data_IF_063268069093
#
_entry.id   IF_063268069093
#
_cell.length_a   1.000
_cell.length_b   1.000
_cell.length_c   1.000
_cell.angle_alpha   90.00
_cell.angle_beta   90.00
_cell.angle_gamma   90.00
#
_symmetry.space_group_name_H-M   'P 1'
#
loop_
_entity.id
_entity.type
_entity.pdbx_description
1 polymer ?
#
# COMPACT_ATOMS: atom_id res chain seq x y z
N UNK A 1 -9.34 -5.46 -16.79
CA UNK A 1 -8.75 -5.67 -16.13
C UNK A 1 -8.14 -4.61 -14.59
N UNK A 2 -8.08 -5.03 -13.49
CA UNK A 2 -7.29 -3.92 -12.10
C UNK A 2 -5.90 -3.80 -12.42
N UNK A 3 -5.57 -2.54 -12.49
CA UNK A 3 -4.61 -2.10 -12.45
C UNK A 3 -3.68 -2.80 -11.22
N UNK A 4 -2.54 -3.46 -11.53
CA UNK A 4 -1.71 -4.38 -10.39
C UNK A 4 -0.62 -2.83 -9.89
N UNK A 5 -0.84 -2.55 -8.69
CA UNK A 5 0.10 -1.78 -8.41
C UNK A 5 0.56 -1.92 -6.82
N UNK A 6 1.79 -1.84 -6.26
CA UNK A 6 1.77 -1.99 -4.94
C UNK A 6 2.88 -0.51 -4.32
N UNK A 7 2.27 -0.44 -3.23
CA UNK A 7 3.70 0.57 -1.97
C UNK A 7 4.32 -0.51 -1.22
N UNK A 8 5.24 -0.40 -0.30
CA UNK A 8 6.24 -1.07 0.36
C UNK A 8 6.14 -0.40 1.47
N UNK A 9 5.55 -0.55 3.00
CA UNK A 9 6.27 -0.22 4.01
C UNK A 9 7.73 -0.65 4.49
N UNK A 10 8.82 0.29 4.78
CA UNK A 10 10.01 -0.23 4.74
C UNK A 10 10.15 -0.21 6.63
N UNK A 11 10.57 -1.52 6.90
CA UNK A 11 10.46 -1.43 8.31
C UNK A 11 11.78 -0.43 9.57
N UNK A 12 12.89 -0.33 8.17
CA UNK A 12 13.88 -0.39 8.77
C UNK A 12 13.95 1.25 8.88
N UNK A 13 13.33 2.17 8.03
CA UNK A 13 13.42 3.25 8.38
C UNK A 13 11.79 4.35 8.86
N UNK A 14 10.87 3.53 8.50
CA UNK A 14 10.01 3.43 8.95
C UNK A 14 8.74 4.49 7.70
N UNK A 15 9.42 4.40 6.40
CA UNK A 15 8.64 4.83 5.49
C UNK A 15 7.57 4.18 4.17
N UNK A 16 6.92 4.40 3.90
CA UNK A 16 6.29 3.96 2.67
C UNK A 16 7.39 4.29 1.65
N UNK A 17 7.09 3.43 0.50
CA UNK A 17 7.97 3.62 -0.75
C UNK A 17 7.15 3.26 -2.03
N UNK A 18 7.05 3.72 -3.13
CA UNK A 18 6.74 2.73 -4.39
C UNK A 18 7.32 1.77 -4.65
N UNK A 19 6.56 0.88 -5.55
CA UNK A 19 7.55 -0.73 -5.28
C UNK A 19 7.44 -0.47 -7.01
N UNK A 20 8.98 -0.76 -7.42
CA UNK A 20 9.38 -0.85 -8.94
C UNK A 20 9.20 -2.28 -9.25
N UNK A 21 10.03 -3.08 -8.69
CA UNK A 21 10.06 -4.38 -8.67
C UNK A 21 9.86 -5.61 -7.75
N UNK A 22 9.37 -6.84 -7.45
CA UNK A 22 9.08 -7.44 -7.18
C UNK A 22 10.14 -8.92 -7.66
N UNK A 23 10.92 -9.38 -7.17
CA UNK A 23 11.65 -10.41 -7.45
C UNK A 23 11.92 -12.02 -6.33
N UNK A 24 10.47 -13.10 -6.35
CA UNK A 24 9.86 -13.48 -5.84
C UNK A 24 11.13 -14.59 -5.71
N UNK A 25 12.21 -14.85 -6.93
CA UNK A 25 12.79 -16.10 -6.54
C UNK A 25 14.56 -15.23 -5.38
N UNK A 26 14.80 -14.10 -5.40
CA UNK A 26 15.62 -13.74 -4.68
C UNK A 26 14.82 -12.99 -3.04
N UNK A 27 13.54 -12.90 -3.39
CA UNK A 27 13.25 -12.51 -1.72
C UNK A 27 13.81 -10.68 -1.66
N UNK A 28 13.50 -10.13 -2.77
CA UNK A 28 13.84 -8.97 -2.95
C UNK A 28 12.94 -8.04 -3.38
N UNK A 29 12.77 -6.57 -2.97
CA UNK A 29 12.20 -5.64 -3.37
C UNK A 29 12.93 -4.65 -3.96
N UNK A 30 12.66 -3.61 -5.32
CA UNK A 30 12.98 -2.50 -5.56
C UNK A 30 12.40 -1.69 -5.32
N UNK A 31 12.52 -0.60 -4.15
CA UNK A 31 11.69 0.53 -3.81
C UNK A 31 12.63 1.78 -4.31
N UNK A 32 11.31 2.67 -4.20
CA UNK A 32 11.41 3.79 -5.12
C UNK A 32 11.72 5.29 -3.88
N UNK A 33 12.50 5.90 -3.31
CA UNK A 33 12.07 7.16 -2.95
C UNK A 33 12.02 8.47 -3.62
N UNK A 34 10.74 8.83 -3.90
CA UNK A 34 10.43 10.00 -4.86
C UNK A 34 10.62 10.96 -4.24
N UNK A 35 10.97 11.52 -3.01
CA UNK A 35 11.66 12.59 -2.35
C UNK A 35 13.23 12.46 -3.11
N UNK A 36 14.11 11.77 -2.60
CA UNK A 36 15.59 11.42 -3.21
C UNK A 36 15.63 11.58 -4.45
N UNK A 37 14.87 10.54 -5.56
CA UNK A 37 14.87 10.56 -6.72
C UNK A 37 16.10 8.86 -6.52
N UNK A 38 16.11 8.31 -6.08
CA UNK A 38 16.33 7.30 -5.81
C UNK A 38 15.90 5.74 -5.79
N UNK A 39 16.56 4.89 -6.31
CA UNK A 39 16.08 3.67 -6.17
C UNK A 39 17.12 2.75 -4.72
N UNK A 40 16.36 2.05 -4.31
CA UNK A 40 17.01 1.00 -3.23
C UNK A 40 16.33 -0.11 -3.13
N UNK A 41 17.37 -1.79 -3.27
CA UNK A 41 16.85 -2.61 -2.58
C UNK A 41 16.34 -3.08 -1.31
N UNK A 42 15.37 -3.90 -0.89
CA UNK A 42 15.29 -4.04 0.34
C UNK A 42 14.91 -6.14 0.31
N UNK A 43 14.99 -6.59 1.72
CA UNK A 43 14.53 -8.05 1.45
C UNK A 43 12.99 -8.18 2.11
N UNK A 44 12.10 -9.09 1.60
CA UNK A 44 11.00 -9.24 1.83
C UNK A 44 11.09 -9.24 3.41
N UNK A 45 11.81 -9.49 4.34
CA UNK A 45 11.65 -9.54 5.76
C UNK A 45 11.73 -8.47 6.26
N UNK A 46 11.95 -7.23 5.04
CA UNK A 46 12.04 -5.81 6.06
C UNK A 46 11.06 -5.17 5.28
N UNK A 47 10.19 -5.60 4.68
CA UNK A 47 8.92 -4.55 3.99
C UNK A 47 7.23 -5.41 4.42
N UNK A 48 6.76 -4.83 4.06
CA UNK A 48 5.37 -4.98 4.00
C UNK A 48 4.54 -4.16 2.96
N UNK A 49 4.01 -5.22 2.16
CA UNK A 49 3.57 -4.42 0.98
C UNK A 49 2.28 -4.28 0.88
N UNK A 50 1.94 -3.55 0.53
CA UNK A 50 0.46 -2.93 0.22
C UNK A 50 0.14 -2.84 -0.92
N UNK A 51 -1.16 -3.30 -0.96
CA UNK A 51 -1.47 -3.73 -2.50
C UNK A 51 -2.46 -2.84 -3.07
N UNK A 52 -2.82 -2.04 -3.93
CA UNK A 52 -3.79 -0.99 -4.50
C UNK A 52 -4.88 -1.68 -4.95
N UNK A 53 -6.25 -1.00 -3.79
CA UNK A 53 -7.39 -1.49 -3.80
C UNK A 53 -8.25 -1.13 -5.59
N UNK A 54 -7.71 -0.52 -5.98
CA UNK A 54 -8.17 -0.38 -7.29
C UNK A 54 -9.26 0.83 -7.35
N UNK A 55 -9.44 1.59 -6.10
CA UNK A 55 -10.22 2.38 -5.70
C UNK A 55 -9.42 3.61 -5.24
N UNK A 56 -10.19 4.87 -5.54
CA UNK A 56 -9.80 6.20 -5.42
C UNK A 56 -10.95 7.20 -4.05
N UNK A 57 -10.50 7.64 -2.85
CA UNK A 57 -11.07 8.55 -2.04
C UNK A 57 -12.09 9.83 -2.67
N UNK A 58 -12.50 10.16 -2.03
CA UNK A 58 -13.18 11.81 -2.86
C UNK A 58 -12.53 12.42 -3.38
N UNK A 59 -10.95 12.64 -3.06
CA UNK A 59 -9.93 13.74 -3.18
C UNK A 59 -9.12 12.99 -4.68
N UNK A 60 -9.37 11.73 -5.20
CA UNK A 60 -8.80 11.00 -6.46
C UNK A 60 -7.42 9.97 -6.00
N UNK A 61 -7.13 10.43 -4.43
CA UNK A 61 -6.26 9.08 -4.02
C UNK A 61 -6.42 8.08 -4.19
N UNK A 62 -5.42 7.35 -4.63
CA UNK A 62 -5.63 6.16 -4.40
C UNK A 62 -5.29 5.29 -3.08
N UNK A 63 -6.33 4.16 -2.55
CA UNK A 63 -6.56 3.37 -1.53
C UNK A 63 -5.06 2.20 -1.41
N UNK A 64 -4.62 1.90 -0.52
CA UNK A 64 -3.92 0.77 -0.67
C UNK A 64 -4.45 -0.12 0.50
N UNK A 65 -3.83 -1.44 0.75
CA UNK A 65 -3.81 -2.15 1.96
C UNK A 65 -3.27 -1.63 2.88
N UNK A 66 -4.13 -1.12 4.18
CA UNK A 66 -3.35 -0.79 5.41
C UNK A 66 -3.87 1.01 5.85
N UNK A 67 -4.31 1.14 4.55
CA UNK A 67 -4.71 2.51 4.78
C UNK A 67 -6.07 3.14 5.47
N UNK A 68 -5.90 3.65 6.11
CA UNK A 68 -7.27 4.31 7.15
C UNK A 68 -7.87 5.40 6.43
N UNK A 69 -9.30 4.71 6.77
CA UNK A 69 -10.14 6.02 5.83
C UNK A 69 -11.21 6.70 6.92
N UNK A 70 -11.62 7.65 6.75
CA UNK A 70 -13.03 7.68 7.70
C UNK A 70 -14.52 7.36 6.88
N UNK A 71 -15.29 6.77 7.34
CA UNK A 71 -16.72 6.43 6.98
C UNK A 71 -17.44 7.35 6.30
N UNK A 72 -18.18 7.71 5.49
CA UNK A 72 -19.15 8.82 5.05
C UNK A 72 -20.40 8.27 6.06
N UNK A 73 -20.49 7.87 6.83
CA UNK A 73 -21.88 7.43 7.54
C UNK A 73 -22.05 9.12 8.05
N UNK A 74 -23.03 9.78 7.88
CA UNK A 74 -23.43 11.72 8.12
C UNK A 74 -23.76 11.20 9.69
N UNK A 75 -23.36 10.43 10.58
CA UNK A 75 -23.87 9.82 11.71
C UNK A 75 -23.00 9.59 12.47
N UNK A 76 -21.87 9.32 12.21
CA UNK A 76 -20.92 8.34 12.93
C UNK A 76 -19.09 8.57 11.99
N UNK A 77 -18.55 9.55 12.65
CA UNK A 77 -16.87 9.48 12.25
C UNK A 77 -16.31 8.10 12.38
N UNK A 78 -16.45 6.93 11.84
CA UNK A 78 -16.22 6.19 12.28
C UNK A 78 -14.65 5.67 11.47
N UNK A 79 -13.65 5.25 11.84
CA UNK A 79 -12.67 5.21 11.13
C UNK A 79 -12.61 3.56 10.84
N UNK A 80 -12.45 3.47 9.54
CA UNK A 80 -11.99 1.78 8.72
C UNK A 80 -11.04 1.51 7.96
N UNK A 81 -10.20 0.35 8.12
CA UNK A 81 -9.08 0.07 7.48
C UNK A 81 -9.42 -1.15 6.65
N UNK A 82 -8.92 -0.56 5.28
CA UNK A 82 -8.41 -1.63 4.05
C UNK A 82 -7.54 -2.59 4.15
N UNK A 83 -8.66 -3.90 4.11
CA UNK A 83 -7.77 -4.89 4.05
C UNK A 83 -7.90 -6.05 3.16
N UNK A 84 -7.23 -6.86 2.39
CA UNK A 84 -7.59 -8.09 1.82
C UNK A 84 -8.35 -9.04 2.40
N UNK A 85 -9.25 -10.11 2.16
CA UNK A 85 -9.47 -10.97 3.15
C UNK A 85 -10.69 -11.62 2.10
N UNK A 86 -11.14 -13.00 1.81
CA UNK A 86 -11.88 -13.72 1.43
C UNK A 86 -12.26 -13.51 0.24
N UNK A 87 -10.82 -13.33 -0.75
CA UNK A 87 -10.28 -12.82 -2.22
C UNK A 87 -10.94 -11.15 -2.75
N UNK A 88 -11.38 -10.28 -1.27
CA UNK A 88 -11.84 -9.14 -2.11
C UNK A 88 -11.36 -7.94 -0.72
N UNK A 89 -11.16 -6.85 -1.14
CA UNK A 89 -11.12 -5.94 -0.52
C UNK A 89 -12.10 -5.63 0.44
N UNK A 90 -11.72 -5.12 1.89
CA UNK A 90 -13.02 -4.83 2.57
C UNK A 90 -12.68 -3.51 3.62
N UNK A 91 -13.57 -3.03 4.31
CA UNK A 91 -12.91 -1.87 5.13
C UNK A 91 -13.78 -1.74 5.99
N UNK A 92 -13.14 -2.06 7.28
CA UNK A 92 -13.98 -2.41 8.72
C UNK A 92 -13.12 -0.92 9.75
#
# INVERSE_FOLDING_TARGET
MKEIKFKAYFKVDKRIYDVWAINFSREEIELFDKKMQVDFEASFDDVELMQYTGYKDKDGVEIYEGDILQGIDEMHNELCVALFKDGQFCFF
#
